data_IF_124956838319
#
_entry.id   IF_124956838319
#
_cell.length_a   1.000
_cell.length_b   1.000
_cell.length_c   1.000
_cell.angle_alpha   90.00
_cell.angle_beta   90.00
_cell.angle_gamma   90.00
#
_symmetry.space_group_name_H-M   'P 1'
#
loop_
_entity.id
_entity.type
_entity.pdbx_description
1 polymer ?
#
# COMPACT_ATOMS: atom_id res chain seq x y z
N UNK A 1 16.37 14.80 -6.14
CA UNK A 1 16.39 16.55 -4.89
C UNK A 1 16.74 15.95 -3.54
N UNK A 2 17.63 16.62 -3.07
CA UNK A 2 17.78 16.74 -1.73
C UNK A 2 16.75 17.30 -0.86
N UNK A 3 16.64 17.13 0.42
CA UNK A 3 15.75 17.95 1.25
C UNK A 3 15.84 19.15 1.29
N UNK A 4 16.97 19.44 0.81
CA UNK A 4 16.78 21.50 0.66
C UNK A 4 16.47 21.86 -0.38
N UNK A 5 16.50 21.33 -1.35
CA UNK A 5 15.72 21.75 -2.62
C UNK A 5 15.14 21.51 -3.27
N UNK A 6 13.45 20.40 -1.94
CA UNK A 6 12.67 20.11 -1.96
C UNK A 6 11.79 21.50 -1.51
N UNK A 7 12.78 21.72 -0.21
CA UNK A 7 12.03 22.61 1.08
C UNK A 7 11.90 24.11 -0.29
N UNK A 8 13.20 24.47 -0.66
CA UNK A 8 13.19 25.52 -1.52
C UNK A 8 12.19 25.97 -2.86
N UNK A 9 11.70 24.52 -3.73
CA UNK A 9 11.03 24.83 -4.13
C UNK A 9 9.51 24.85 -4.12
N UNK A 10 9.32 24.61 -2.51
CA UNK A 10 8.01 24.39 -1.86
C UNK A 10 8.09 26.20 -1.45
N UNK A 11 8.73 26.85 -0.50
CA UNK A 11 8.95 28.03 -0.68
C UNK A 11 8.93 28.99 -1.74
N UNK A 12 9.51 28.82 -2.86
CA UNK A 12 9.45 29.56 -3.98
C UNK A 12 7.96 29.58 -4.60
N UNK A 13 7.69 28.49 -4.57
CA UNK A 13 5.82 28.06 -4.81
C UNK A 13 4.83 28.58 -3.95
N UNK A 14 5.06 28.72 -2.70
CA UNK A 14 4.15 29.79 -2.06
C UNK A 14 4.74 31.24 -2.25
N UNK A 15 5.83 31.84 -2.36
CA UNK A 15 5.78 32.90 -2.58
C UNK A 15 5.48 33.33 -4.24
N UNK A 16 5.16 32.41 -4.69
CA UNK A 16 4.94 33.06 -6.47
C UNK A 16 3.49 33.07 -6.28
N UNK A 17 2.63 32.03 -5.47
CA UNK A 17 0.89 32.07 -5.24
C UNK A 17 0.46 33.10 -4.38
N UNK A 18 1.54 33.58 -3.41
CA UNK A 18 1.44 34.71 -2.84
C UNK A 18 1.21 36.07 -3.34
N UNK A 19 2.10 36.28 -4.53
CA UNK A 19 2.45 37.34 -5.60
C UNK A 19 1.04 37.58 -6.17
N UNK A 20 0.98 36.39 -6.84
CA UNK A 20 -0.08 36.13 -8.10
C UNK A 20 -0.80 36.89 -7.68
N UNK A 21 -1.75 35.73 -6.25
CA UNK A 21 -3.33 36.10 -5.72
C UNK A 21 -3.46 36.93 -4.59
N UNK A 22 -2.40 37.32 -4.32
CA UNK A 22 -2.87 38.77 -2.96
C UNK A 22 -3.25 38.11 -1.89
N UNK A 23 -3.51 36.72 -1.46
CA UNK A 23 -4.06 36.12 -0.43
C UNK A 23 -3.20 35.34 0.92
N UNK A 24 -2.04 36.11 1.07
CA UNK A 24 -1.09 35.93 2.23
C UNK A 24 -1.66 35.77 3.45
N UNK A 25 -2.47 36.37 3.95
CA UNK A 25 -3.64 35.70 4.95
C UNK A 25 -4.10 35.02 4.72
N UNK A 26 -4.50 34.03 3.98
CA UNK A 26 -5.58 32.87 3.48
C UNK A 26 -4.31 31.41 3.59
N UNK A 27 -3.44 31.94 2.89
CA UNK A 27 -2.84 30.90 3.12
C UNK A 27 -1.57 30.55 4.02
N UNK A 28 -1.67 31.69 4.88
CA UNK A 28 -1.08 31.26 6.51
C UNK A 28 -1.84 30.97 7.32
N UNK A 29 -3.14 31.12 7.37
CA UNK A 29 -4.23 30.37 7.54
C UNK A 29 -4.46 28.83 7.53
N UNK A 30 -4.08 28.85 6.00
CA UNK A 30 -3.66 27.17 5.90
C UNK A 30 -3.16 26.50 6.35
N UNK A 31 -2.06 27.43 5.55
CA UNK A 31 -0.83 26.48 6.63
C UNK A 31 -0.54 26.21 7.92
N UNK A 32 -1.08 27.20 9.41
CA UNK A 32 -1.06 26.58 10.34
C UNK A 32 -2.20 25.61 10.34
N UNK A 33 -3.47 25.74 9.78
CA UNK A 33 -4.40 24.40 10.22
C UNK A 33 -3.72 23.11 9.80
N UNK A 34 -2.95 23.17 8.76
CA UNK A 34 -2.38 22.00 8.55
C UNK A 34 -1.30 21.67 9.20
N UNK A 35 -0.53 22.60 9.83
CA UNK A 35 0.57 22.21 11.14
C UNK A 35 -0.17 21.76 12.34
N UNK A 36 -1.37 22.59 12.62
CA UNK A 36 -2.29 22.60 13.94
C UNK A 36 -2.36 20.96 13.55
N UNK A 37 -3.07 20.16 12.76
CA UNK A 37 -3.33 19.03 12.39
C UNK A 37 -2.37 18.02 11.84
N UNK A 38 -1.27 18.07 11.59
CA UNK A 38 -0.35 17.60 11.16
C UNK A 38 0.68 17.00 12.65
N UNK A 39 0.98 18.02 13.73
CA UNK A 39 1.42 17.76 14.89
C UNK A 39 0.30 16.67 15.70
N UNK A 40 -1.17 17.18 15.65
CA UNK A 40 -2.11 16.15 16.13
C UNK A 40 -1.64 14.88 16.07
N UNK A 41 -1.40 14.59 14.99
CA UNK A 41 -1.59 13.49 14.29
C UNK A 41 -0.23 12.42 14.85
N UNK A 42 1.01 13.56 14.61
CA UNK A 42 2.30 13.29 14.64
C UNK A 42 2.57 11.95 15.85
N UNK A 43 1.95 11.62 16.62
CA UNK A 43 1.77 10.84 17.69
C UNK A 43 1.07 9.56 17.51
N UNK A 44 0.11 9.51 16.18
CA UNK A 44 -0.76 8.41 16.02
C UNK A 44 0.13 8.29 14.66
N UNK A 45 1.24 8.01 14.29
CA UNK A 45 1.78 7.20 13.14
C UNK A 45 1.30 6.58 12.60
N UNK A 46 0.69 5.95 11.86
CA UNK A 46 -0.10 4.94 11.39
C UNK A 46 1.17 4.11 10.74
N UNK A 47 1.63 3.31 11.28
CA UNK A 47 2.34 2.52 11.20
C UNK A 47 1.67 0.89 10.15
N UNK A 48 2.12 0.61 9.26
CA UNK A 48 1.90 -0.62 7.93
C UNK A 48 3.24 -0.95 7.78
N UNK A 49 3.33 -2.10 9.52
CA UNK A 49 4.73 -2.63 9.39
C UNK A 49 5.04 -3.89 8.28
N UNK A 50 3.81 -3.98 7.39
CA UNK A 50 4.14 -5.04 6.35
C UNK A 50 5.10 -4.21 5.15
N UNK A 51 4.56 -2.92 5.00
CA UNK A 51 4.83 -2.20 3.75
C UNK A 51 6.24 -1.96 4.22
N UNK A 52 6.85 -1.99 2.89
CA UNK A 52 8.44 -1.55 3.18
C UNK A 52 8.75 -0.95 1.39
N UNK A 53 9.50 0.11 1.28
CA UNK A 53 10.01 0.73 0.09
C UNK A 53 10.13 0.10 -1.05
N UNK A 54 10.55 -1.64 -0.87
CA UNK A 54 11.81 -2.25 -1.70
C UNK A 54 10.49 -3.04 -2.21
N UNK A 55 9.38 -3.47 -1.89
CA UNK A 55 8.12 -4.06 -2.32
C UNK A 55 7.75 -3.17 -3.65
N UNK A 56 7.99 -3.02 -4.54
CA UNK A 56 7.28 -2.69 -5.66
C UNK A 56 5.46 -2.92 -5.52
N UNK A 57 5.37 -4.22 -5.74
CA UNK A 57 3.59 -5.04 -5.72
C UNK A 57 2.97 -4.85 -4.51
N UNK A 58 3.61 -4.83 -3.57
CA UNK A 58 3.00 -4.65 -2.51
C UNK A 58 2.55 -3.22 -2.38
N UNK A 59 3.37 -2.00 -2.63
CA UNK A 59 3.58 -0.71 -2.81
C UNK A 59 2.26 -0.16 -3.74
N UNK A 60 2.21 -0.92 -4.87
CA UNK A 60 1.15 -0.82 -5.74
C UNK A 60 -0.30 -0.98 -5.29
N UNK A 61 -0.74 -2.64 -4.94
CA UNK A 61 -1.57 -3.11 -4.26
C UNK A 61 -2.41 -2.11 -3.52
N UNK A 62 -0.78 -1.50 -2.23
CA UNK A 62 -2.13 -0.74 -1.41
C UNK A 62 -2.27 0.89 -1.71
N UNK A 63 -1.52 1.12 -2.39
CA UNK A 63 -1.88 2.47 -3.17
C UNK A 63 -3.20 2.66 -3.62
N UNK A 64 -3.48 1.52 -4.68
CA UNK A 64 -4.54 1.66 -5.10
C UNK A 64 -5.74 1.00 -4.12
N UNK A 65 -5.80 0.11 -2.98
CA UNK A 65 -6.66 0.14 -1.69
C UNK A 65 -6.99 1.35 -1.47
N UNK A 66 -5.86 1.92 -1.16
CA UNK A 66 -6.19 3.56 0.01
C UNK A 66 -7.07 3.98 -0.95
N UNK A 67 -6.62 4.52 -2.33
CA UNK A 67 -6.87 5.34 -3.06
C UNK A 67 -8.59 5.27 -3.39
N UNK A 68 -8.79 3.75 -3.94
CA UNK A 68 -10.12 3.43 -3.45
C UNK A 68 -11.22 3.45 -2.80
N UNK A 69 -10.44 3.32 -1.24
CA UNK A 69 -11.01 3.24 0.07
C UNK A 69 -11.56 5.06 0.28
N UNK A 70 -10.38 6.03 -0.40
CA UNK A 70 -10.84 7.29 -0.38
C UNK A 70 -12.09 7.62 -0.68
N UNK A 71 -12.04 6.88 -2.17
CA UNK A 71 -12.85 7.44 -2.85
C UNK A 71 -14.27 6.82 -2.35
N UNK A 72 -14.28 5.69 -2.06
CA UNK A 72 -15.82 5.18 -1.55
C UNK A 72 -16.08 6.18 -0.40
N UNK A 73 -15.59 6.50 0.33
CA UNK A 73 -15.49 7.05 1.41
C UNK A 73 -15.54 8.92 1.74
N UNK A 74 -14.84 9.50 0.90
CA UNK A 74 -14.76 10.43 1.08
C UNK A 74 -15.93 12.03 0.20
N UNK A 75 -16.84 11.43 0.07
CA UNK A 75 -18.05 11.55 -0.73
C UNK A 75 -19.00 12.26 0.54
N UNK A 76 -18.82 12.04 1.90
CA UNK A 76 -19.77 12.02 2.52
C UNK A 76 -19.59 13.12 4.11
N UNK A 77 -18.24 13.88 3.83
CA UNK A 77 -17.95 14.34 5.17
C UNK A 77 -18.14 16.29 4.21
N UNK A 78 -19.20 16.56 4.73
CA UNK A 78 -19.61 17.87 3.94
C UNK A 78 -18.54 19.17 3.96
N UNK A 79 -17.05 19.05 4.43
CA UNK A 79 -15.92 19.71 4.34
C UNK A 79 -15.74 19.80 2.85
N UNK A 80 -15.82 20.68 1.89
CA UNK A 80 -15.32 20.87 0.72
C UNK A 80 -13.51 21.09 0.60
N UNK A 81 -13.06 20.26 0.87
CA UNK A 81 -11.46 20.00 0.65
C UNK A 81 -11.86 18.54 0.08
N UNK A 82 -11.67 18.89 -1.86
CA UNK A 82 -11.20 17.96 -2.55
C UNK A 82 -9.98 17.21 -2.08
N UNK A 83 -10.37 15.89 -2.57
CA UNK A 83 -9.51 14.87 -1.78
C UNK A 83 -7.95 15.42 -2.52
N UNK A 84 -7.11 15.28 -1.41
CA UNK A 84 -5.58 16.04 -2.05
C UNK A 84 -5.37 15.05 -3.10
N UNK A 85 -5.28 15.53 -4.52
CA UNK A 85 -4.84 14.50 -5.61
C UNK A 85 -3.19 15.08 -5.46
N UNK A 86 -2.69 13.42 -4.94
CA UNK A 86 -1.21 13.72 -4.86
C UNK A 86 -0.74 13.10 -6.57
N UNK A 87 0.28 13.34 -7.09
CA UNK A 87 0.20 13.23 -8.27
C UNK A 87 0.98 11.62 -8.74
N UNK A 88 0.44 11.17 -9.16
CA UNK A 88 0.55 9.55 -9.92
C UNK A 88 2.40 9.29 -9.47
N UNK A 89 2.73 8.17 -8.63
CA UNK A 89 3.91 7.99 -8.00
C UNK A 89 4.31 7.33 -9.37
N UNK A 90 5.84 7.43 -9.56
CA UNK A 90 6.87 6.85 -10.55
C UNK A 90 7.76 5.55 -10.64
N UNK A 91 7.66 5.50 -9.10
CA UNK A 91 8.44 4.02 -8.55
C UNK A 91 7.87 4.04 -7.18
N UNK A 92 8.55 2.61 -6.61
CA UNK A 92 8.14 1.78 -5.60
C UNK A 92 8.16 2.97 -4.14
N UNK A 93 9.25 3.84 -4.02
CA UNK A 93 9.48 4.56 -2.73
C UNK A 93 8.77 5.53 -3.17
N UNK A 94 8.24 6.47 -4.40
CA UNK A 94 7.18 7.73 -4.39
C UNK A 94 5.64 6.57 -3.93
N UNK A 95 5.60 5.64 -4.00
CA UNK A 95 4.56 4.97 -4.20
C UNK A 95 4.18 4.72 -2.42
N UNK A 96 5.43 4.37 -1.76
CA UNK A 96 5.51 4.12 -0.29
C UNK A 96 5.30 5.45 0.33
N UNK A 97 5.30 6.59 0.12
CA UNK A 97 5.43 7.90 0.68
C UNK A 97 4.41 8.03 0.05
N UNK A 98 3.61 8.35 -0.78
CA UNK A 98 2.21 8.56 -1.80
C UNK A 98 1.28 8.00 -0.27
N UNK A 99 1.46 6.70 -0.22
CA UNK A 99 0.38 5.88 0.68
C UNK A 99 0.27 6.57 2.29
N UNK A 100 1.75 6.81 2.91
CA UNK A 100 1.43 7.60 4.21
C UNK A 100 0.60 9.11 3.76
N UNK A 101 1.34 9.61 2.90
CA UNK A 101 0.83 11.04 2.66
C UNK A 101 -0.63 11.14 2.32
N UNK A 102 -1.46 10.27 1.67
CA UNK A 102 -2.75 9.76 1.19
C UNK A 102 -3.63 9.73 2.61
N UNK A 103 -2.75 8.72 3.49
CA UNK A 103 -3.36 8.61 5.16
C UNK A 103 -3.32 10.01 5.77
N UNK A 104 -2.23 10.54 6.00
CA UNK A 104 -1.72 11.56 6.73
C UNK A 104 -2.74 13.04 6.28
N UNK A 105 -2.87 13.33 5.17
CA UNK A 105 -3.25 13.99 4.44
C UNK A 105 -5.45 13.89 4.07
N UNK A 106 -5.42 12.48 4.41
CA UNK A 106 -6.86 12.48 4.81
C UNK A 106 -7.18 12.87 5.41
N UNK A 107 -8.57 14.00 5.52
CA UNK A 107 -9.30 14.84 6.36
C UNK A 107 -10.62 14.24 7.15
N UNK A 108 -10.50 13.46 7.11
CA UNK A 108 -11.35 12.17 7.56
C UNK A 108 -11.21 12.00 9.08
N UNK A 109 -12.72 12.20 9.84
CA UNK A 109 -12.54 11.89 11.11
C UNK A 109 -11.77 10.19 11.67
N UNK A 110 -10.94 10.87 12.87
CA UNK A 110 -10.24 10.03 13.83
C UNK A 110 -10.49 8.01 13.39
N UNK A 111 -11.96 8.16 13.53
CA UNK A 111 -12.52 6.92 13.33
C UNK A 111 -12.74 6.30 12.05
N UNK A 112 -13.02 6.65 11.22
CA UNK A 112 -12.85 6.59 9.64
C UNK A 112 -11.39 6.42 9.31
N UNK A 113 -10.70 7.09 9.47
CA UNK A 113 -8.83 6.99 9.15
C UNK A 113 -8.43 5.47 10.16
N UNK A 114 -8.56 5.35 11.62
CA UNK A 114 -8.37 3.78 11.98
C UNK A 114 -9.01 2.70 11.55
N UNK A 115 -10.32 2.93 11.00
CA UNK A 115 -11.47 2.21 10.12
C UNK A 115 -10.58 1.66 9.07
N UNK A 116 -9.75 2.75 8.39
CA UNK A 116 -9.05 1.84 6.98
C UNK A 116 -7.92 1.57 7.19
N UNK A 117 -7.29 1.76 8.28
CA UNK A 117 -5.93 1.56 8.87
C UNK A 117 -6.23 -0.22 8.94
N UNK A 118 -7.18 -0.16 9.95
CA UNK A 118 -7.67 -1.71 10.07
C UNK A 118 -8.19 -2.92 8.96
N UNK A 119 -8.97 -1.78 7.86
CA UNK A 119 -9.30 -2.57 6.77
C UNK A 119 -8.28 -2.95 5.78
N UNK A 120 -7.31 -2.35 5.87
CA UNK A 120 -6.12 -2.47 4.64
C UNK A 120 -5.10 -3.61 5.61
N UNK A 121 -4.99 -3.44 6.55
CA UNK A 121 -3.77 -4.41 7.11
C UNK A 121 -5.00 -5.66 7.18
N UNK A 122 -6.11 -5.89 7.65
CA UNK A 122 -6.97 -7.21 7.13
C UNK A 122 -7.00 -7.88 6.07
N UNK A 123 -6.75 -6.84 4.76
CA UNK A 123 -7.12 -7.10 3.05
C UNK A 123 -5.58 -7.38 2.67
N UNK A 124 -4.55 -7.22 3.39
CA UNK A 124 -3.25 -7.25 3.20
C UNK A 124 -3.21 -9.10 3.64
N UNK A 125 -3.10 -9.25 4.85
CA UNK A 125 -3.27 -10.55 5.42
C UNK A 125 -3.98 -11.58 4.69
N UNK A 126 -4.80 -11.30 4.46
CA UNK A 126 -6.09 -12.11 3.73
C UNK A 126 -5.51 -12.14 2.29
N UNK A 127 -4.96 -11.47 1.58
CA UNK A 127 -4.12 -11.13 0.25
C UNK A 127 -2.83 -12.31 0.75
N UNK A 128 -2.23 -12.29 1.41
CA UNK A 128 -1.04 -13.02 1.70
C UNK A 128 -1.67 -14.31 2.67
N UNK A 129 -2.14 -14.71 3.04
CA UNK A 129 -3.06 -16.13 3.03
C UNK A 129 -3.63 -17.31 1.88
N UNK A 130 -3.86 -16.16 1.37
CA UNK A 130 -4.76 -16.58 -0.19
C UNK A 130 -3.66 -17.40 -1.16
N UNK A 131 -2.66 -16.03 -0.93
CA UNK A 131 -1.31 -17.13 -2.11
C UNK A 131 -0.46 -18.08 -1.20
N UNK A 132 -0.60 -17.94 -0.03
CA UNK A 132 0.28 -19.45 0.44
C UNK A 132 -0.63 -20.45 -0.01
N UNK A 133 -1.70 -20.19 0.73
CA UNK A 133 -2.78 -21.44 0.35
C UNK A 133 -2.74 -21.85 -1.37
N UNK A 134 -2.96 -20.64 -2.42
CA UNK A 134 -2.59 -20.88 -3.35
C UNK A 134 -1.49 -21.91 -3.54
N UNK A 135 0.38 -21.16 -3.18
CA UNK A 135 1.23 -22.05 -3.72
C UNK A 135 1.38 -23.34 -2.72
N UNK A 136 0.53 -23.51 -1.78
CA UNK A 136 0.38 -25.17 -0.83
C UNK A 136 -0.16 -25.63 -1.81
N UNK A 137 -0.82 -25.25 -2.44
CA UNK A 137 -2.49 -26.19 -3.49
C UNK A 137 -1.46 -26.50 -4.30
N UNK A 138 -0.54 -25.92 -4.94
CA UNK A 138 0.55 -26.35 -6.03
C UNK A 138 1.07 -27.05 -6.00
N UNK A 139 2.15 -27.02 -4.66
CA UNK A 139 3.03 -27.92 -4.58
C UNK A 139 2.11 -29.19 -4.15
N UNK A 140 1.39 -29.30 -3.75
CA UNK A 140 0.35 -30.92 -3.57
C UNK A 140 0.55 -31.50 -4.56
N UNK A 141 -0.21 -30.69 -5.90
CA UNK A 141 -0.74 -30.95 -7.32
C UNK A 141 0.50 -31.77 -7.72
N UNK A 142 1.71 -30.79 -7.76
CA UNK A 142 2.69 -31.72 -7.93
C UNK A 142 3.28 -32.52 -7.44
N UNK A 143 2.85 -32.60 -6.22
CA UNK A 143 3.36 -33.99 -5.64
C UNK A 143 2.50 -35.30 -5.83
N UNK A 144 1.00 -34.84 -6.08
CA UNK A 144 0.39 -35.86 -6.31
C UNK A 144 1.09 -36.52 -8.04
N UNK A 145 0.91 -35.21 -8.66
CA UNK A 145 1.49 -35.86 -9.97
C UNK A 145 2.31 -36.83 -10.12
N UNK A 146 3.43 -36.41 -9.00
CA UNK A 146 4.64 -37.69 -8.82
C UNK A 146 4.12 -38.92 -8.42
N UNK A 147 3.25 -38.81 -7.11
CA UNK A 147 3.04 -40.13 -7.05
C UNK A 147 2.11 -40.56 -8.04
N UNK A 148 1.71 -40.24 -8.98
CA UNK A 148 0.62 -41.19 -10.23
C UNK A 148 1.95 -42.05 -11.02
N UNK A 149 2.87 -40.73 -11.81
CA UNK A 149 3.63 -41.03 -12.13
C UNK A 149 4.74 -42.05 -11.57
N UNK A 150 5.04 -41.95 -10.94
CA UNK A 150 5.53 -43.16 -9.73
C UNK A 150 4.83 -44.53 -9.62
N UNK A 151 3.29 -44.23 -9.23
CA UNK A 151 2.48 -45.55 -9.45
C UNK A 151 2.16 -46.19 -10.77
N UNK A 152 2.22 -45.40 -11.31
CA UNK A 152 2.55 -46.19 -13.02
C UNK A 152 3.81 -46.79 -13.45
N UNK A 153 4.99 -45.98 -12.91
CA UNK A 153 6.51 -46.54 -12.91
C UNK A 153 6.16 -47.83 -12.18
N UNK A 154 5.72 -48.16 -11.15
CA UNK A 154 5.44 -49.35 -10.67
C UNK A 154 4.88 -50.68 -10.97
N UNK A 155 3.89 -50.32 -11.31
CA UNK A 155 2.91 -50.92 -12.38
C UNK A 155 3.58 -51.51 -13.79
N UNK A 156 4.12 -50.61 -14.52
CA UNK A 156 4.55 -51.20 -15.61
C UNK A 156 5.57 -52.06 -15.50
N UNK A 157 6.75 -51.37 -14.56
CA UNK A 157 8.36 -52.29 -14.11
C UNK A 157 7.50 -53.94 -13.35
N UNK A 158 6.47 -53.75 -12.84
CA UNK A 158 5.96 -54.53 -11.42
C UNK A 158 6.83 -55.03 -10.68
N UNK A 159 7.55 -54.13 -10.15
CA UNK A 159 8.43 -53.77 -9.28
C UNK A 159 8.38 -53.13 -8.01
N UNK A 160 8.38 -53.32 -6.72
CA UNK A 160 8.65 -52.09 -5.49
C UNK A 160 9.11 -50.84 -5.97
N UNK A 161 8.08 -49.52 -5.01
CA UNK A 161 8.78 -48.18 -4.96
C UNK A 161 9.83 -48.17 -5.16
N UNK A 162 10.67 -48.79 -4.35
CA UNK A 162 12.25 -48.62 -3.81
C UNK A 162 13.00 -48.64 -5.23
N UNK A 163 12.80 -50.17 -5.47
CA UNK A 163 13.90 -50.68 -6.87
C UNK A 163 13.22 -49.63 -7.98
N UNK A 164 12.48 -48.94 -8.16
CA UNK A 164 12.28 -48.07 -8.86
C UNK A 164 12.94 -46.74 -9.00
N UNK A 165 12.82 -46.28 -7.65
CA UNK A 165 13.62 -44.97 -7.33
C UNK A 165 15.14 -45.50 -7.79
N UNK A 166 15.79 -46.24 -7.44
CA UNK A 166 16.91 -47.03 -7.03
C UNK A 166 17.81 -46.91 -8.48
N UNK A 167 16.58 -46.69 -9.81
CA UNK A 167 17.05 -47.02 -11.14
C UNK A 167 16.95 -46.03 -11.74
N UNK A 168 16.51 -44.44 -11.11
CA UNK A 168 16.02 -43.67 -11.59
C UNK A 168 17.20 -42.66 -11.10
#
# INVERSE_FOLDING_TARGET
ASHSERYSIIVALLDYINIETNQAPLMRQWLYERLVFWRANEHQRIKLRWLTEDNSEVCTWAYNYVNKFQKEHGGNTGNHLDPVQIPEPLNSVETYHAIYAMLDLWSADDDLQQKAVKKINKAFYQKNFRRKLSEKRERESISDTHKERLYFLVKFYKSDKISVIERL
#
